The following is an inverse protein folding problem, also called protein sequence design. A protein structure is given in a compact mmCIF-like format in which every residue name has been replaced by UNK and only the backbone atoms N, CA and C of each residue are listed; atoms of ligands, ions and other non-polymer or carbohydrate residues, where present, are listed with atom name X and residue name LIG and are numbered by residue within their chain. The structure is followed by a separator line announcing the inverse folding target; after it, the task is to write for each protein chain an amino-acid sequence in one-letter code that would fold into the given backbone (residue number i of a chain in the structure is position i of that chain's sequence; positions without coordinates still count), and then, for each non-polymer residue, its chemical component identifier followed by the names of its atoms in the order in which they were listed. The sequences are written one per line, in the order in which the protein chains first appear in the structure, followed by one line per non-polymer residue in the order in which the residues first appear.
data_IF_101325312627
#
_entry.id   IF_101325312627
#
_cell.length_a   1.000
_cell.length_b   1.000
_cell.length_c   1.000
_cell.angle_alpha   90.00
_cell.angle_beta   90.00
_cell.angle_gamma   90.00
#
_symmetry.space_group_name_H-M   'P 1'
#
loop_
_entity.id
_entity.type
_entity.pdbx_description
1 polymer ?
#
# COMPACT_ATOMS: atom_id res chain seq x y z
N UNK A 1 -8.56 3.25 -10.47
CA UNK A 1 -7.73 1.94 -9.84
C UNK A 1 -6.70 1.98 -10.79
N UNK A 2 -5.34 1.22 -10.42
CA UNK A 2 -4.41 1.70 -11.18
C UNK A 2 -3.68 0.24 -11.49
N UNK A 3 -4.43 -0.57 -10.81
CA UNK A 3 -3.99 -1.67 -11.30
C UNK A 3 -4.92 -2.93 -12.81
N UNK A 4 -5.86 -2.41 -12.37
CA UNK A 4 -7.19 -3.59 -13.11
C UNK A 4 -8.16 -2.42 -13.88
N UNK A 5 -7.78 -2.72 -14.84
CA UNK A 5 -9.08 -2.12 -16.20
C UNK A 5 -10.50 -2.31 -15.46
N UNK A 6 -10.98 -1.48 -15.59
CA UNK A 6 -12.62 -1.08 -15.22
C UNK A 6 -13.24 -0.95 -16.26
N UNK A 7 -14.91 -1.33 -16.83
CA UNK A 7 -15.46 -0.98 -17.78
C UNK A 7 -15.81 0.35 -17.49
N UNK A 8 -15.99 0.80 -16.54
CA UNK A 8 -16.75 1.82 -15.98
C UNK A 8 -16.03 3.03 -15.47
N UNK A 9 -15.75 4.21 -15.35
CA UNK A 9 -14.98 5.33 -14.76
C UNK A 9 -13.72 5.13 -15.76
N UNK A 10 -13.16 6.36 -16.07
CA UNK A 10 -11.98 6.89 -15.98
C UNK A 10 -11.69 7.60 -14.76
N UNK A 11 -10.99 6.32 -14.26
CA UNK A 11 -10.14 6.73 -12.40
C UNK A 11 -8.94 7.61 -12.38
N UNK A 12 -8.79 8.21 -14.14
CA UNK A 12 -7.85 8.67 -13.97
C UNK A 12 -7.87 10.60 -14.36
N UNK A 13 -7.88 11.37 -13.18
CA UNK A 13 -8.64 12.57 -13.34
C UNK A 13 -7.68 13.97 -14.02
N UNK A 14 -6.05 13.21 -14.78
CA UNK A 14 -4.97 13.93 -14.86
C UNK A 14 -4.02 12.92 -15.75
N UNK A 15 -3.35 13.46 -16.67
CA UNK A 15 -2.01 13.27 -16.78
C UNK A 15 -1.30 12.51 -15.93
N UNK A 16 -0.61 12.71 -14.65
CA UNK A 16 0.13 11.89 -13.95
C UNK A 16 -0.25 10.82 -13.30
N UNK A 17 -1.67 10.35 -12.83
CA UNK A 17 -2.42 9.11 -12.41
C UNK A 17 -2.42 8.21 -13.53
N UNK A 18 -2.53 8.10 -15.19
CA UNK A 18 -2.51 8.09 -16.28
C UNK A 18 -0.70 7.10 -15.85
N UNK A 19 0.24 8.21 -15.82
CA UNK A 19 1.27 7.65 -15.39
C UNK A 19 1.68 6.19 -14.20
N UNK A 20 1.32 6.79 -13.04
CA UNK A 20 1.17 5.39 -12.20
C UNK A 20 0.51 4.04 -12.49
N UNK A 21 -0.31 4.00 -13.61
CA UNK A 21 -0.45 3.11 -14.12
C UNK A 21 0.48 1.54 -13.88
N UNK A 22 1.65 2.21 -15.41
CA UNK A 22 2.08 1.31 -15.72
C UNK A 22 3.38 1.08 -14.29
N UNK A 23 3.13 1.68 -13.40
CA UNK A 23 4.38 1.72 -12.50
C UNK A 23 3.93 0.87 -11.10
N UNK A 24 2.57 0.76 -10.96
CA UNK A 24 1.43 -0.25 -10.29
C UNK A 24 1.63 -1.34 -10.97
N UNK A 25 1.74 -1.59 -11.90
CA UNK A 25 1.48 -2.90 -12.78
C UNK A 25 2.51 -3.30 -12.63
N UNK A 26 4.29 -3.03 -12.76
CA UNK A 26 5.02 -3.48 -12.65
C UNK A 26 5.67 -3.64 -11.51
N UNK A 27 4.83 -2.89 -10.74
CA UNK A 27 5.18 -3.21 -9.09
C UNK A 27 4.79 -4.64 -8.67
N UNK A 28 3.40 -4.83 -9.39
CA UNK A 28 2.76 -5.85 -8.72
C UNK A 28 3.03 -7.28 -9.67
N UNK A 29 3.43 -6.96 -11.15
CA UNK A 29 3.83 -8.09 -11.43
C UNK A 29 5.00 -8.51 -10.98
N UNK A 30 6.08 -7.64 -10.91
CA UNK A 30 7.45 -8.30 -10.31
C UNK A 30 7.54 -9.12 -8.81
N UNK A 31 6.56 -8.49 -8.07
CA UNK A 31 5.99 -9.54 -7.10
C UNK A 31 5.42 -10.74 -6.81
N UNK A 32 4.62 -10.68 -7.70
CA UNK A 32 4.16 -11.90 -8.69
C UNK A 32 5.48 -13.17 -8.71
N UNK A 33 6.50 -12.71 -9.62
CA UNK A 33 7.41 -13.21 -10.12
C UNK A 33 8.31 -13.89 -9.24
N UNK A 34 9.00 -12.64 -8.54
CA UNK A 34 9.90 -12.86 -7.65
C UNK A 34 9.78 -12.94 -6.44
N UNK A 35 8.50 -12.48 -5.87
CA UNK A 35 8.05 -12.12 -4.54
C UNK A 35 8.99 -10.76 -3.65
N UNK A 36 9.51 -10.04 -4.57
CA UNK A 36 10.00 -8.86 -4.40
C UNK A 36 9.33 -7.64 -5.52
N UNK A 37 8.45 -6.64 -4.96
CA UNK A 37 7.92 -5.73 -5.62
C UNK A 37 9.19 -4.67 -6.41
N UNK A 38 8.44 -4.29 -7.32
CA UNK A 38 9.82 -3.29 -8.03
C UNK A 38 9.43 -1.96 -8.12
N UNK A 39 10.06 -1.18 -6.68
CA UNK A 39 9.81 0.20 -5.89
C UNK A 39 10.68 1.20 -6.81
N UNK A 40 11.54 0.92 -7.95
CA UNK A 40 12.72 1.37 -8.81
C UNK A 40 14.30 1.45 -7.56
N UNK A 41 14.99 2.12 -7.96
CA UNK A 41 16.18 2.35 -6.83
C UNK A 41 15.97 3.03 -5.83
N UNK A 42 15.04 3.86 -5.83
CA UNK A 42 14.99 5.24 -4.36
C UNK A 42 14.26 4.62 -3.02
N UNK A 43 14.03 3.04 -2.54
CA UNK A 43 13.70 2.59 -1.61
C UNK A 43 13.70 1.45 -1.79
N UNK A 44 13.82 0.56 -1.04
CA UNK A 44 13.87 -1.11 -0.87
C UNK A 44 12.41 -1.41 0.40
N UNK A 45 11.22 -1.53 -0.48
CA UNK A 45 9.74 -2.55 0.08
C UNK A 45 10.53 -3.73 1.00
N UNK A 46 10.68 -3.10 2.35
CA UNK A 46 10.90 -4.38 3.33
C UNK A 46 9.49 -5.00 3.48
N UNK A 47 9.37 -6.63 3.83
CA UNK A 47 8.28 -7.39 4.04
C UNK A 47 8.26 -6.90 5.60
N UNK A 48 6.61 -7.21 5.48
CA UNK A 48 5.52 -6.57 7.09
C UNK A 48 6.34 -8.26 7.60
N UNK A 49 6.62 -7.47 9.24
CA UNK A 49 7.15 -8.37 10.18
C UNK A 49 5.80 -9.69 10.40
N UNK A 50 6.38 -10.60 10.86
CA UNK A 50 5.32 -11.14 11.77
C UNK A 50 5.27 -11.29 12.81
N UNK A 51 5.67 -10.28 13.74
CA UNK A 51 5.89 -9.99 15.05
C UNK A 51 4.14 -9.15 14.93
N UNK A 52 2.87 -9.31 15.68
CA UNK A 52 2.33 -7.98 15.80
C UNK A 52 2.88 -6.84 16.34
N UNK A 53 3.46 -6.76 17.39
CA UNK A 53 4.26 -5.50 18.30
C UNK A 53 5.28 -4.54 17.57
N UNK A 54 5.72 -5.61 16.42
CA UNK A 54 6.31 -4.65 15.32
C UNK A 54 5.93 -3.42 14.47
N UNK A 55 6.49 -2.46 14.15
CA UNK A 55 5.64 -1.35 13.65
C UNK A 55 5.00 -1.59 11.86
N UNK A 56 4.12 -1.68 11.97
CA UNK A 56 3.67 -1.65 10.64
C UNK A 56 4.53 -0.53 9.44
N UNK A 57 5.44 -1.59 8.99
CA UNK A 57 6.02 -0.85 7.42
C UNK A 57 5.31 -0.79 6.45
N UNK A 58 5.17 -0.06 5.94
CA UNK A 58 4.61 0.19 4.55
C UNK A 58 5.82 1.39 3.13
N UNK A 59 4.77 1.33 1.83
CA UNK A 59 5.32 2.08 1.27
C UNK A 59 4.26 2.75 1.18
N UNK A 60 4.41 4.62 1.10
CA UNK A 60 3.57 5.66 0.61
C UNK A 60 4.18 5.92 -0.79
N UNK A 61 3.17 5.56 -2.31
CA UNK A 61 3.14 5.71 -3.05
C UNK A 61 2.86 6.83 -3.41
N UNK A 62 3.49 8.33 -4.18
CA UNK A 62 2.87 9.46 -4.51
C UNK A 62 2.82 9.74 -6.11
N UNK A 63 1.71 10.72 -5.87
CA UNK A 63 1.41 10.78 -7.76
C UNK A 63 2.67 11.39 -8.64
N UNK A 64 3.37 11.41 -7.64
CA UNK A 64 5.07 12.24 -8.64
C UNK A 64 5.72 10.65 -8.97
N UNK A 65 5.23 9.83 -8.52
CA UNK A 65 6.03 8.32 -8.75
C UNK A 65 6.70 8.01 -8.00
N UNK A 66 6.80 8.43 -6.72
CA UNK A 66 8.49 8.68 -5.72
C UNK A 66 7.33 7.67 -4.51
N UNK A 67 8.49 6.80 -3.94
CA UNK A 67 8.45 5.44 -2.93
C UNK A 67 8.82 5.92 -2.10
N UNK A 68 8.22 6.47 -0.68
CA UNK A 68 8.50 6.62 0.54
C UNK A 68 8.22 5.61 1.49
N UNK A 69 9.11 5.51 2.62
CA UNK A 69 8.85 3.90 3.55
C UNK A 69 8.31 4.71 4.77
N UNK A 70 7.32 4.51 5.32
CA UNK A 70 7.07 4.90 6.22
C UNK A 70 6.67 3.33 7.59
N UNK A 71 6.73 3.79 8.92
CA UNK A 71 6.94 3.15 9.67
C UNK A 71 5.43 3.76 10.65
N UNK A 72 4.47 2.66 11.42
CA UNK A 72 3.31 3.19 12.00
C UNK A 72 3.24 2.12 13.02
N UNK A 73 3.87 3.05 14.42
CA UNK A 73 3.32 1.88 15.74
C UNK A 73 2.00 1.54 16.21
N UNK A 74 1.23 2.57 15.70
CA UNK A 74 -0.43 2.56 16.03
C UNK A 74 -1.60 2.68 14.79
N UNK A 75 -1.07 1.83 13.61
CA UNK A 75 -1.46 1.78 12.14
C UNK A 75 -2.83 1.93 12.38
N UNK A 76 -3.47 2.89 11.74
CA UNK A 76 -5.15 3.21 11.89
C UNK A 76 -5.79 3.66 12.80
N UNK A 77 -4.91 4.18 14.04
CA UNK A 77 -5.20 4.39 15.13
C UNK A 77 -6.06 2.92 16.42
N UNK A 78 -5.59 2.03 15.67
CA UNK A 78 -5.54 0.56 16.50
C UNK A 78 -6.28 0.87 18.39
N UNK A 79 -4.76 1.47 18.87
CA UNK A 79 -4.92 1.80 20.29
C UNK A 79 -6.40 2.85 20.86
N UNK A 80 -6.80 3.68 20.25
CA UNK A 80 -8.15 4.04 19.96
C UNK A 80 -8.94 3.37 20.02
N UNK A 81 -9.19 2.75 18.42
CA UNK A 81 -10.30 1.95 18.28
C UNK A 81 -10.63 0.41 19.17
N UNK A 82 -9.47 -0.04 19.95
CA UNK A 82 -9.11 -0.98 21.12
C UNK A 82 -9.76 -0.24 22.32
N UNK A 83 -9.87 0.59 22.43
CA UNK A 83 -10.62 1.06 23.93
C UNK A 83 -12.26 1.16 23.88
N UNK A 84 -12.99 1.31 22.69
CA UNK A 84 -14.41 1.54 22.00
C UNK A 84 -15.11 -0.23 22.90
N UNK A 85 -16.16 0.18 23.82
CA UNK A 85 -16.73 -1.15 24.08
C UNK A 85 -17.58 -1.56 22.80
N UNK A 86 -17.29 -2.04 22.39
CA UNK A 86 -17.65 -2.77 20.58
C UNK A 86 -17.06 -4.17 20.97
N UNK A 87 -18.06 -5.04 21.23
CA UNK A 87 -17.75 -6.53 21.07
C UNK A 87 -18.21 -6.53 19.29
N UNK A 88 -17.25 -7.08 18.82
CA UNK A 88 -17.71 -7.09 17.36
C UNK A 88 -18.28 -8.38 16.86
N UNK A 89 -18.30 -9.59 17.85
CA UNK A 89 -19.16 -10.46 17.95
C UNK A 89 -19.84 -10.84 18.82
N UNK A 90 -21.41 -10.47 18.44
CA UNK A 90 -21.72 -11.52 19.90
C UNK A 90 -22.22 -13.00 19.71
N UNK A 91 -21.36 -13.51 20.91
CA UNK A 91 -21.76 -14.91 21.05
C UNK A 91 -22.88 -15.73 21.10
#
# INVERSE_FOLDING_TARGET
MYVIKTRYGNPHDNVEDAKLIPVMVNMWSSFVKTGVPDVGSSAVWSPVSKNPSDPLKLIKITQNQTFEQQEYSNPGNHNFWSTLPITEYHA
#
